data_IF_767852257439
#
_entry.id   IF_767852257439
#
_cell.length_a   1.000
_cell.length_b   1.000
_cell.length_c   1.000
_cell.angle_alpha   90.00
_cell.angle_beta   90.00
_cell.angle_gamma   90.00
#
_symmetry.space_group_name_H-M   'P 1'
#
loop_
_entity.id
_entity.type
_entity.pdbx_description
1 polymer ?
#
# COMPACT_ATOMS: atom_id res chain seq x y z
N UNK A 1 13.47 18.68 -2.67
CA UNK A 1 13.12 18.17 -1.06
C UNK A 1 11.80 16.97 -1.50
N UNK A 2 12.48 15.91 -0.33
CA UNK A 2 11.23 14.27 -0.57
C UNK A 2 10.53 14.26 0.13
N UNK A 3 9.32 14.16 0.10
CA UNK A 3 7.94 13.77 0.41
C UNK A 3 7.89 12.57 1.15
N UNK A 4 6.85 12.80 2.20
CA UNK A 4 7.31 11.70 2.92
C UNK A 4 5.41 11.02 2.38
N UNK A 5 5.60 9.60 2.36
CA UNK A 5 4.90 8.53 1.59
C UNK A 5 4.34 7.77 2.50
N UNK A 6 3.07 7.53 2.78
CA UNK A 6 2.22 6.35 3.65
C UNK A 6 2.39 4.44 2.03
N UNK A 7 3.48 3.85 2.72
CA UNK A 7 3.27 2.68 2.31
C UNK A 7 2.35 1.73 3.00
N UNK A 8 1.24 0.81 2.14
CA UNK A 8 0.47 -0.28 2.89
C UNK A 8 0.98 -1.10 2.32
N UNK A 9 0.69 -2.34 2.70
CA UNK A 9 0.61 -4.14 2.43
C UNK A 9 -1.10 -4.34 3.25
N UNK A 10 -1.57 -4.74 2.36
CA UNK A 10 -3.05 -5.46 3.01
C UNK A 10 -3.54 -6.54 2.56
N UNK A 11 -3.14 -7.77 3.26
CA UNK A 11 -3.82 -9.12 3.12
C UNK A 11 -5.38 -8.91 2.45
N UNK A 12 -5.47 -10.19 1.63
CA UNK A 12 -6.90 -9.67 0.65
C UNK A 12 -7.33 -11.02 1.57
N UNK A 13 -9.02 -10.63 1.02
CA UNK A 13 -10.27 -11.13 2.05
C UNK A 13 -10.22 -10.06 3.14
N UNK A 14 -11.93 -10.68 3.46
CA UNK A 14 -12.59 -10.63 4.84
C UNK A 14 -11.73 -10.56 5.98
N UNK A 15 -11.44 -9.81 7.29
CA UNK A 15 -10.30 -9.21 8.28
C UNK A 15 -9.16 -9.49 7.92
N UNK A 16 -8.46 -9.09 6.51
CA UNK A 16 -7.36 -9.08 6.04
C UNK A 16 -6.63 -8.07 6.54
N UNK A 17 -5.37 -8.63 7.49
CA UNK A 17 -4.56 -7.31 8.07
C UNK A 17 -3.78 -6.44 7.50
N UNK A 18 -3.63 -4.90 7.69
CA UNK A 18 -3.02 -4.06 7.01
C UNK A 18 -1.86 -3.76 7.50
N UNK A 19 -0.67 -3.93 7.24
CA UNK A 19 0.65 -3.27 7.65
C UNK A 19 0.80 -1.79 7.18
N UNK A 20 1.28 -1.11 7.80
CA UNK A 20 1.78 0.56 7.36
C UNK A 20 3.12 1.04 7.54
N UNK A 21 3.38 1.73 6.59
CA UNK A 21 4.97 2.49 6.86
C UNK A 21 5.15 3.57 6.57
N UNK A 22 5.61 4.95 6.76
CA UNK A 22 6.12 6.02 6.28
C UNK A 22 7.76 5.70 5.63
N UNK A 23 7.58 5.98 4.50
CA UNK A 23 8.76 6.17 3.69
C UNK A 23 8.95 7.57 3.23
N UNK A 24 10.22 7.46 2.79
CA UNK A 24 10.37 9.00 1.63
C UNK A 24 10.15 8.60 0.08
N UNK A 25 9.39 9.09 -0.47
CA UNK A 25 8.84 9.28 -1.50
C UNK A 25 8.66 7.81 -2.18
N UNK A 26 8.49 7.59 -3.71
CA UNK A 26 7.90 6.06 -3.82
C UNK A 26 9.21 5.35 -3.77
N UNK A 27 9.71 5.10 -2.71
CA UNK A 27 10.98 4.13 -2.90
C UNK A 27 10.87 2.74 -2.95
N UNK A 28 11.88 2.79 -4.16
CA UNK A 28 11.72 1.09 -3.95
C UNK A 28 12.50 0.13 -3.64
N UNK A 29 13.55 0.56 -2.39
CA UNK A 29 13.76 -0.37 -1.42
C UNK A 29 13.20 -0.49 -0.37
N UNK A 30 12.44 0.58 -0.09
CA UNK A 30 11.45 0.79 1.34
C UNK A 30 10.55 -0.58 0.78
N UNK A 31 9.86 -0.09 -0.12
CA UNK A 31 8.70 -1.17 -0.58
C UNK A 31 9.48 -2.77 -0.77
N UNK A 32 10.37 -2.57 -1.28
CA UNK A 32 11.22 -4.37 -1.22
C UNK A 32 11.20 -4.55 -0.09
N UNK A 33 11.84 -3.97 0.92
CA UNK A 33 12.07 -4.26 2.44
C UNK A 33 10.54 -4.59 3.25
N UNK A 34 9.62 -3.83 3.15
CA UNK A 34 8.62 -4.06 3.61
C UNK A 34 8.27 -5.60 3.59
N UNK A 35 7.72 -5.91 1.88
CA UNK A 35 7.19 -6.90 1.20
C UNK A 35 8.03 -8.09 1.91
N UNK A 36 9.49 -8.09 1.73
CA UNK A 36 10.23 -9.15 1.92
C UNK A 36 10.12 -9.62 3.72
N UNK A 37 9.80 -8.88 4.56
CA UNK A 37 9.75 -8.77 5.64
C UNK A 37 8.45 -8.90 5.91
N UNK A 38 7.44 -9.11 5.38
CA UNK A 38 5.97 -9.16 6.21
C UNK A 38 5.31 -9.76 5.49
N UNK A 39 5.82 -10.15 3.80
CA UNK A 39 4.82 -11.33 3.47
C UNK A 39 5.47 -12.77 2.70
N UNK A 40 4.77 -13.44 3.62
CA UNK A 40 5.26 -14.70 2.99
C UNK A 40 5.52 -14.97 1.43
N UNK A 41 6.83 -15.84 1.08
CA UNK A 41 7.49 -15.85 -0.01
C UNK A 41 6.44 -16.61 -1.07
N UNK A 42 5.49 -17.60 -0.95
CA UNK A 42 4.68 -17.83 -1.56
C UNK A 42 3.44 -17.24 -1.66
N UNK A 43 2.97 -16.06 -1.23
CA UNK A 43 2.16 -15.34 -1.43
C UNK A 43 2.30 -14.61 -2.50
N UNK A 44 1.22 -14.05 -3.53
CA UNK A 44 0.81 -13.04 -4.62
C UNK A 44 0.81 -11.88 -4.39
N UNK A 45 1.67 -10.82 -4.88
CA UNK A 45 1.45 -9.66 -4.79
C UNK A 45 0.70 -9.17 -5.64
N UNK A 46 -0.16 -8.35 -5.73
CA UNK A 46 -0.74 -7.00 -6.70
C UNK A 46 -0.28 -6.27 -6.21
N UNK A 47 -0.11 -5.41 -7.43
CA UNK A 47 0.12 -3.95 -7.52
C UNK A 47 0.06 -3.35 -8.64
N UNK A 48 -0.22 -1.85 -8.34
CA UNK A 48 -0.17 -0.78 -9.62
C UNK A 48 0.60 -0.77 -10.92
N UNK A 49 1.25 0.28 -11.81
CA UNK A 49 1.59 -0.10 -12.29
C UNK A 49 3.66 0.93 -12.31
N UNK A 50 3.07 1.48 -10.73
CA UNK A 50 4.00 2.29 -10.31
C UNK A 50 5.17 1.38 -10.69
N UNK A 51 6.92 1.83 -11.20
CA UNK A 51 8.01 1.69 -11.70
C UNK A 51 8.29 1.36 -10.17
N UNK A 52 8.42 1.59 -9.27
CA UNK A 52 9.09 1.48 -7.22
C UNK A 52 9.09 0.40 -6.67
N UNK A 53 7.61 -0.70 -7.78
CA UNK A 53 7.31 -1.69 -7.03
C UNK A 53 8.26 -2.95 -8.07
N UNK A 54 9.09 -2.70 -9.08
CA UNK A 54 9.68 -3.50 -9.78
C UNK A 54 10.20 -4.59 -9.76
N UNK A 55 11.09 -4.18 -8.59
CA UNK A 55 11.91 -5.07 -7.86
C UNK A 55 10.91 -6.75 -7.14
N UNK A 56 9.69 -6.16 -7.22
CA UNK A 56 9.24 -7.42 -5.94
C UNK A 56 8.90 -8.39 -6.98
N UNK A 57 9.35 -8.53 -8.41
CA UNK A 57 9.21 -9.70 -9.23
C UNK A 57 10.22 -10.75 -8.58
N UNK A 58 11.15 -10.17 -8.03
CA UNK A 58 12.27 -11.06 -7.42
C UNK A 58 11.71 -11.51 -6.15
N UNK A 59 11.08 -11.37 -5.32
CA UNK A 59 10.28 -11.73 -4.02
C UNK A 59 9.54 -12.72 -4.20
N UNK A 60 8.70 -12.55 -4.88
CA UNK A 60 7.06 -12.84 -5.28
C UNK A 60 6.34 -13.19 -6.08
N UNK A 61 5.35 -13.65 -6.38
CA UNK A 61 4.48 -13.36 -7.42
C UNK A 61 4.05 -12.37 -7.87
N UNK A 62 4.04 -11.46 -8.68
CA UNK A 62 3.80 -9.84 -8.91
C UNK A 62 2.88 -9.97 -10.08
N UNK A 63 1.60 -9.28 -9.64
CA UNK A 63 0.88 -9.22 -10.75
C UNK A 63 0.49 -7.48 -11.03
N UNK A 64 0.11 -7.56 -11.77
CA UNK A 64 0.00 -5.52 -11.46
C UNK A 64 -1.09 -5.12 -12.52
N UNK A 65 -1.50 -4.32 -11.94
CA UNK A 65 -2.70 -3.40 -12.52
C UNK A 65 -2.78 -2.18 -12.87
N UNK A 66 -3.13 -1.90 -14.33
CA UNK A 66 -3.05 -0.70 -14.90
C UNK A 66 -4.42 -0.13 -14.51
N UNK A 67 -4.67 0.88 -13.49
CA UNK A 67 -5.51 1.91 -13.33
C UNK A 67 -5.75 2.43 -14.67
N UNK A 68 -5.22 3.64 -15.21
CA UNK A 68 -5.59 4.04 -16.81
C UNK A 68 -6.57 3.15 -17.46
N UNK A 69 -6.55 1.45 -17.54
CA UNK A 69 -6.98 1.10 -18.59
C UNK A 69 -8.55 0.17 -18.50
N UNK A 70 -8.06 -0.20 -16.85
CA UNK A 70 -9.11 -1.17 -16.24
C UNK A 70 -8.99 -0.88 -14.44
N UNK A 71 -10.15 -1.13 -13.90
CA UNK A 71 -10.43 -0.86 -12.99
C UNK A 71 -10.24 -2.75 -12.04
N UNK A 72 -10.28 -3.35 -12.85
CA UNK A 72 -10.19 -4.65 -12.34
C UNK A 72 -9.63 -5.45 -13.70
N UNK A 73 -8.60 -6.22 -13.80
CA UNK A 73 -8.49 -7.52 -14.92
C UNK A 73 -9.27 -8.18 -15.19
N UNK A 74 -9.39 -8.96 -16.66
CA UNK A 74 -10.42 -9.68 -16.64
C UNK A 74 -10.37 -10.80 -15.76
N UNK A 75 -8.82 -11.76 -15.37
CA UNK A 75 -8.40 -12.58 -14.53
C UNK A 75 -8.91 -12.17 -13.20
N UNK A 76 -9.41 -10.80 -12.77
CA UNK A 76 -9.76 -10.41 -11.19
C UNK A 76 -8.43 -9.82 -10.47
N UNK A 77 -7.58 -9.70 -11.04
CA UNK A 77 -6.52 -9.03 -10.63
C UNK A 77 -7.06 -7.32 -10.26
N UNK A 78 -6.64 -7.19 -8.86
CA UNK A 78 -7.02 -5.68 -8.31
C UNK A 78 -6.61 -5.66 -7.10
N UNK A 79 -6.02 -4.03 -6.68
CA UNK A 79 -5.71 -3.59 -5.77
C UNK A 79 -6.64 -2.77 -5.09
N UNK A 80 -8.09 -3.05 -4.97
CA UNK A 80 -9.19 -2.04 -4.45
C UNK A 80 -8.96 -2.15 -3.09
N UNK A 81 -8.91 -3.42 -2.68
CA UNK A 81 -9.17 -3.25 -1.19
C UNK A 81 -7.35 -2.36 -0.50
N UNK A 82 -6.62 -2.59 -0.51
CA UNK A 82 -5.77 -1.50 -0.68
C UNK A 82 -5.98 0.08 -0.49
N UNK A 83 -6.39 0.53 -1.54
CA UNK A 83 -6.86 1.96 -2.18
C UNK A 83 -8.28 1.80 -1.61
N UNK A 84 -8.89 1.30 -1.21
CA UNK A 84 -10.15 1.30 -0.30
C UNK A 84 -9.24 1.68 1.39
N UNK A 85 -8.17 1.11 1.64
CA UNK A 85 -7.77 1.49 2.91
C UNK A 85 -7.21 3.30 2.67
N UNK A 86 -6.23 3.29 1.79
CA UNK A 86 -6.05 5.00 1.43
C UNK A 86 -7.29 5.75 1.66
N UNK A 87 -8.53 5.49 0.79
CA UNK A 87 -9.82 6.33 0.61
C UNK A 87 -9.93 6.69 2.24
N UNK A 88 -10.07 5.45 3.55
CA UNK A 88 -10.21 5.92 4.50
C UNK A 88 -9.12 6.47 5.29
N UNK A 89 -8.13 6.50 4.83
CA UNK A 89 -6.87 7.73 5.44
C UNK A 89 -7.21 9.06 4.93
N UNK A 90 -7.55 9.26 3.87
CA UNK A 90 -8.07 10.39 3.90
C UNK A 90 -9.01 11.23 4.22
N UNK A 91 -10.51 10.64 3.57
CA UNK A 91 -11.32 10.33 4.82
C UNK A 91 -11.52 11.00 6.47
N UNK A 92 -10.10 10.29 7.27
CA UNK A 92 -10.01 10.63 8.39
C UNK A 92 -8.78 11.83 8.47
N UNK A 93 -8.22 12.13 7.24
CA UNK A 93 -7.21 13.60 7.54
C UNK A 93 -8.46 14.11 7.52
N UNK A 94 -9.70 14.63 6.45
CA UNK A 94 -10.07 15.52 6.03
C UNK A 94 -11.68 15.74 7.06
N UNK A 95 -12.02 14.32 7.56
CA UNK A 95 -13.25 15.28 8.29
C UNK A 95 -12.87 14.78 9.41
N UNK A 96 -12.04 14.12 10.69
CA UNK A 96 -12.00 13.70 11.79
C UNK A 96 -11.11 14.64 12.38
N UNK A 97 -9.36 14.27 12.17
CA UNK A 97 -8.10 14.90 12.34
C UNK A 97 -8.20 16.20 12.19
N UNK A 98 -7.82 17.55 12.77
CA UNK A 98 -7.56 18.99 12.42
C UNK A 98 -6.21 19.06 11.54
N UNK A 99 -5.14 18.11 11.97
CA UNK A 99 -4.29 18.24 10.84
C UNK A 99 -3.03 16.84 11.10
N UNK A 100 -2.80 16.00 10.24
CA UNK A 100 -1.76 15.49 10.42
C UNK A 100 -0.23 15.86 10.68
N UNK A 101 0.13 15.42 12.19
CA UNK A 101 1.54 15.91 12.56
C UNK A 101 2.60 14.79 12.05
N UNK A 102 3.52 15.55 11.04
CA UNK A 102 4.89 14.50 10.54
C UNK A 102 5.02 13.38 11.74
N UNK A 103 5.36 14.04 13.28
CA UNK A 103 5.89 13.07 13.87
C UNK A 103 5.10 11.86 14.17
N UNK A 104 3.80 11.93 13.92
CA UNK A 104 2.91 11.20 14.71
C UNK A 104 2.21 10.36 13.29
N UNK A 105 2.67 11.14 12.24
CA UNK A 105 2.33 10.56 11.14
C UNK A 105 1.80 8.95 10.63
N UNK A 106 3.10 7.83 11.22
CA UNK A 106 2.92 6.58 11.15
C UNK A 106 1.74 6.15 12.19
N UNK A 107 1.87 7.04 13.08
CA UNK A 107 0.88 6.84 14.16
C UNK A 107 -0.96 6.97 13.58
N UNK A 108 -1.11 8.01 12.87
CA UNK A 108 -2.29 8.69 12.24
C UNK A 108 -2.47 7.65 11.15
N UNK A 109 -1.41 7.30 10.37
CA UNK A 109 -1.96 5.97 9.53
C UNK A 109 -2.44 4.67 10.01
N UNK A 110 -1.52 4.53 10.95
CA UNK A 110 -1.77 2.96 11.65
C UNK A 110 -3.12 3.10 12.12
N UNK A 111 -3.71 3.99 12.65
CA UNK A 111 -4.61 3.97 13.63
C UNK A 111 -6.12 3.65 12.51
N UNK A 112 -6.17 3.78 11.07
CA UNK A 112 -6.92 3.67 10.31
C UNK A 112 -6.70 2.22 9.56
N UNK A 113 -6.05 1.41 9.94
CA UNK A 113 -5.66 0.00 9.49
C UNK A 113 -6.42 -1.05 10.27
N UNK A 114 -7.04 -0.50 11.63
CA UNK A 114 -7.86 -1.45 12.19
C UNK A 114 -9.43 -1.61 11.09
#
# INVERSE_FOLDING_TARGET
MKCLCALAIRQRGLGGQTFTRIIRDEDSNAAWAAVGDRVSREATVFADEHGSYNDLAGLNKLHRVNHSRAYQTDDGTKTNQVESFFSRVQRAYVGIQHRFSLKYFDWSVAGVAR
#
